data_IF_954908010806
#
_entry.id   IF_954908010806
#
_cell.length_a   1.000
_cell.length_b   1.000
_cell.length_c   1.000
_cell.angle_alpha   90.00
_cell.angle_beta   90.00
_cell.angle_gamma   90.00
#
_symmetry.space_group_name_H-M   'P 1'
#
loop_
_entity.id
_entity.type
_entity.pdbx_description
1 polymer ?
#
# COMPACT_ATOMS: atom_id res chain seq x y z
N UNK A 1 8.58 15.76 -9.45
CA UNK A 1 9.30 14.47 -9.49
C UNK A 1 9.23 13.89 -10.55
N UNK A 2 10.46 13.70 -11.03
CA UNK A 2 10.89 12.66 -12.32
C UNK A 2 9.74 11.23 -12.42
N UNK A 3 9.79 11.23 -14.17
CA UNK A 3 8.72 10.38 -14.67
C UNK A 3 9.38 8.84 -14.07
N UNK A 4 10.56 9.30 -13.59
CA UNK A 4 11.21 7.59 -13.09
C UNK A 4 10.85 7.54 -11.63
N UNK A 5 10.27 8.55 -10.77
CA UNK A 5 10.34 8.30 -9.40
C UNK A 5 8.62 8.26 -9.18
N UNK A 6 7.94 8.88 -10.32
CA UNK A 6 6.39 8.90 -10.53
C UNK A 6 6.16 7.14 -11.08
N UNK A 7 6.98 6.70 -12.04
CA UNK A 7 6.52 5.33 -12.20
C UNK A 7 7.04 4.13 -11.04
N UNK A 8 8.37 4.32 -10.17
CA UNK A 8 8.77 3.87 -9.29
C UNK A 8 7.47 4.39 -8.03
N UNK A 9 6.71 4.75 -7.85
CA UNK A 9 5.94 4.97 -6.71
C UNK A 9 4.55 3.93 -7.11
N UNK A 10 4.17 4.49 -8.28
CA UNK A 10 3.17 3.56 -8.91
C UNK A 10 3.47 1.92 -8.70
N UNK A 11 4.65 1.92 -9.06
CA UNK A 11 4.94 0.07 -8.68
C UNK A 11 4.60 -0.56 -7.46
N UNK A 12 4.96 0.52 -6.37
CA UNK A 12 4.92 0.21 -4.73
C UNK A 12 3.20 0.18 -4.67
N UNK A 13 2.39 1.38 -5.05
CA UNK A 13 1.16 0.86 -4.77
C UNK A 13 0.25 0.06 -5.64
N UNK A 14 0.87 -0.71 -6.80
CA UNK A 14 0.62 -1.82 -7.30
C UNK A 14 1.01 -3.23 -6.38
N UNK A 15 2.47 -3.19 -6.11
CA UNK A 15 2.72 -4.19 -5.00
C UNK A 15 1.65 -4.59 -4.00
N UNK A 16 1.54 -3.35 -3.39
CA UNK A 16 0.72 -3.09 -2.04
C UNK A 16 -0.53 -3.93 -2.56
N UNK A 17 -1.00 -2.99 -3.53
CA UNK A 17 -2.86 -4.17 -4.06
C UNK A 17 -2.97 -4.92 -4.41
N UNK A 18 -1.39 -5.91 -5.22
CA UNK A 18 -1.84 -6.78 -5.37
C UNK A 18 -1.33 -7.99 -4.11
N UNK A 19 -0.39 -7.97 -3.31
CA UNK A 19 -0.41 -8.56 -2.17
C UNK A 19 -1.87 -8.54 -0.91
N UNK A 20 -2.43 -6.97 -1.28
CA UNK A 20 -3.45 -7.20 -0.14
C UNK A 20 -4.65 -8.39 -0.95
N UNK A 21 -5.10 -7.85 -2.36
CA UNK A 21 -5.76 -9.18 -3.59
C UNK A 21 -5.19 -10.62 -2.82
N UNK A 22 -4.24 -10.82 -3.06
CA UNK A 22 -3.76 -12.04 -2.55
C UNK A 22 -4.17 -12.45 -1.16
N UNK A 23 -3.98 -11.89 -0.65
CA UNK A 23 -4.29 -12.29 1.35
C UNK A 23 -5.96 -12.41 1.62
N UNK A 24 -6.72 -10.88 0.75
CA UNK A 24 -8.14 -11.37 0.49
C UNK A 24 -8.72 -12.98 0.18
N UNK A 25 -8.49 -12.53 -1.14
CA UNK A 25 -8.78 -14.16 -2.38
C UNK A 25 -8.82 -15.04 -1.69
N UNK A 26 -7.39 -15.57 -1.11
CA UNK A 26 -6.52 -16.80 -1.08
C UNK A 26 -7.35 -16.91 0.50
N UNK A 27 -7.50 -15.90 1.23
CA UNK A 27 -8.64 -15.84 2.57
C UNK A 27 -9.95 -16.88 2.31
N UNK A 28 -10.40 -15.74 1.57
CA UNK A 28 -11.78 -15.53 1.09
C UNK A 28 -12.19 -17.29 0.39
N UNK A 29 -11.49 -17.71 -0.62
CA UNK A 29 -11.27 -19.17 -1.16
C UNK A 29 -10.31 -20.73 0.15
N UNK A 30 -10.68 -19.84 1.19
CA UNK A 30 -10.16 -20.68 2.70
C UNK A 30 -8.78 -21.59 2.34
N UNK A 31 -7.46 -21.07 1.81
CA UNK A 31 -6.25 -21.23 1.49
C UNK A 31 -5.36 -20.23 2.55
N UNK A 32 -4.16 -22.04 2.98
CA UNK A 32 -3.82 -21.06 3.67
C UNK A 32 -2.83 -19.80 3.42
N UNK A 33 -2.88 -18.94 3.75
CA UNK A 33 -1.95 -17.07 3.30
C UNK A 33 -1.47 -16.56 4.68
N UNK A 34 -0.14 -16.08 4.49
CA UNK A 34 0.59 -15.21 5.58
C UNK A 34 0.48 -14.20 4.79
N UNK A 35 0.32 -12.99 5.14
CA UNK A 35 1.16 -11.53 4.83
C UNK A 35 1.95 -10.76 6.16
N UNK A 36 3.29 -10.26 6.08
CA UNK A 36 3.67 -9.89 6.59
C UNK A 36 4.14 -8.28 6.34
N UNK A 37 3.88 -7.79 7.54
CA UNK A 37 4.10 -6.30 7.44
C UNK A 37 6.00 -6.07 7.73
N UNK A 38 6.53 -5.47 6.98
CA UNK A 38 7.88 -5.40 6.31
C UNK A 38 8.36 -4.34 6.60
N UNK A 39 7.78 -2.90 6.93
CA UNK A 39 7.57 -1.54 7.46
C UNK A 39 6.96 -0.72 6.14
N UNK A 40 7.25 0.35 5.87
CA UNK A 40 6.76 1.51 5.13
C UNK A 40 8.30 1.92 4.02
N UNK A 41 7.57 1.47 3.34
CA UNK A 41 8.07 2.72 1.62
C UNK A 41 7.95 4.07 2.31
N UNK A 42 9.05 4.90 1.69
CA UNK A 42 9.26 6.24 1.48
C UNK A 42 8.56 6.85 0.16
N UNK A 43 7.92 7.47 -0.18
CA UNK A 43 7.25 7.90 -1.74
C UNK A 43 7.51 9.73 -1.51
N UNK A 44 7.43 10.32 -0.04
CA UNK A 44 8.12 11.75 -0.37
C UNK A 44 8.64 11.88 1.04
N UNK A 45 9.37 12.99 0.91
CA UNK A 45 9.94 13.68 2.07
C UNK A 45 9.54 14.96 2.12
N UNK A 46 9.02 15.75 2.78
CA UNK A 46 8.40 16.93 2.86
C UNK A 46 9.74 17.86 2.73
N UNK A 47 9.77 19.31 2.14
CA UNK A 47 11.11 20.05 1.84
C UNK A 47 10.99 20.78 3.73
N UNK A 48 10.30 21.19 4.36
CA UNK A 48 10.38 20.92 5.96
C UNK A 48 11.05 20.38 7.21
N UNK A 49 11.16 18.92 6.05
CA UNK A 49 11.10 17.27 7.08
C UNK A 49 12.81 17.49 7.58
N UNK A 50 13.38 17.35 8.90
CA UNK A 50 14.66 17.14 9.08
C UNK A 50 15.42 15.91 8.54
N UNK A 51 14.75 14.97 8.02
CA UNK A 51 14.75 14.04 7.05
C UNK A 51 15.54 14.09 5.78
N UNK A 52 15.01 15.05 5.19
CA UNK A 52 15.00 15.65 3.73
C UNK A 52 16.67 15.83 3.66
N UNK A 53 17.28 15.26 2.67
CA UNK A 53 18.60 14.41 2.21
C UNK A 53 19.40 13.59 2.73
N UNK A 54 18.05 12.70 3.78
CA UNK A 54 18.71 11.74 4.55
C UNK A 54 18.15 10.42 3.66
N UNK A 55 16.37 10.71 4.27
CA UNK A 55 15.71 9.39 3.83
C UNK A 55 15.19 9.84 2.03
N UNK A 56 14.89 8.87 1.01
CA UNK A 56 15.27 8.53 -0.30
C UNK A 56 13.99 7.61 -0.29
N UNK A 57 13.32 8.45 -1.81
CA UNK A 57 11.80 7.72 -1.95
C UNK A 57 12.99 5.89 -3.03
N UNK A 58 11.98 5.58 -2.01
CA UNK A 58 11.85 3.72 -1.73
C UNK A 58 12.81 3.17 -0.59
N UNK A 59 13.39 4.02 0.20
CA UNK A 59 13.71 3.12 1.46
C UNK A 59 12.65 2.49 1.93
N UNK A 60 12.97 2.31 3.17
CA UNK A 60 11.90 1.40 4.02
C UNK A 60 12.34 1.62 5.67
N UNK A 61 11.26 2.39 6.05
CA UNK A 61 11.03 2.75 7.47
C UNK A 61 10.92 0.86 8.43
N UNK A 62 12.12 0.91 8.75
CA UNK A 62 11.41 -0.30 9.91
C UNK A 62 10.81 -0.35 11.11
N UNK A 63 11.88 0.95 11.60
CA UNK A 63 11.26 1.23 12.95
C UNK A 63 10.94 2.40 13.33
N UNK A 64 11.10 3.26 14.63
CA UNK A 64 11.26 4.51 15.27
C UNK A 64 11.49 4.01 16.60
N UNK A 65 12.53 5.24 17.11
CA UNK A 65 12.92 5.06 18.62
C UNK A 65 12.81 3.54 18.78
N UNK A 66 13.41 2.54 18.33
CA UNK A 66 14.19 1.13 18.59
C UNK A 66 12.46 0.42 18.61
N UNK A 67 11.39 1.10 18.28
CA UNK A 67 10.10 0.32 18.24
C UNK A 67 9.66 -0.19 16.77
N UNK A 68 9.87 -1.29 16.55
CA UNK A 68 8.86 -1.66 15.51
C UNK A 68 6.96 -1.62 15.46
N UNK A 69 6.39 -1.59 14.50
CA UNK A 69 5.23 -1.90 14.17
C UNK A 69 4.72 -3.05 13.19
N UNK A 70 3.50 -3.15 13.51
CA UNK A 70 2.85 -4.08 12.29
C UNK A 70 2.25 -3.56 11.59
N UNK A 71 1.70 -2.24 11.49
CA UNK A 71 1.20 -1.55 10.47
C UNK A 71 1.65 -0.21 10.30
N UNK A 72 1.86 0.45 8.82
CA UNK A 72 1.53 2.30 8.95
C UNK A 72 0.65 2.43 9.86
N UNK A 73 -0.56 2.35 10.17
CA UNK A 73 -1.41 2.81 11.01
C UNK A 73 -0.70 3.20 11.99
N UNK A 74 -0.14 2.22 13.04
CA UNK A 74 0.51 2.28 14.19
C UNK A 74 1.37 2.80 14.46
N UNK A 75 2.19 3.20 13.22
CA UNK A 75 3.71 3.63 12.72
C UNK A 75 3.15 5.18 13.06
N UNK A 76 2.24 5.25 12.02
CA UNK A 76 2.00 7.28 12.25
C UNK A 76 1.40 7.48 13.51
N UNK A 77 0.23 6.51 14.36
CA UNK A 77 -0.33 7.08 15.46
C UNK A 77 0.94 7.20 16.46
N UNK A 78 1.96 6.19 16.64
CA UNK A 78 2.97 6.83 17.74
C UNK A 78 3.95 7.78 17.49
N UNK A 79 4.24 8.20 16.29
CA UNK A 79 4.85 9.30 15.60
C UNK A 79 3.94 10.70 15.94
N UNK A 80 2.76 10.36 15.52
CA UNK A 80 2.21 11.56 16.12
C UNK A 80 1.60 11.90 17.05
N UNK A 81 2.30 11.03 18.01
CA UNK A 81 2.05 11.08 20.09
C UNK A 81 3.19 11.65 20.58
N UNK A 82 4.30 11.87 19.45
CA UNK A 82 5.43 12.58 19.55
C UNK A 82 5.17 13.87 20.28
N UNK A 83 6.00 15.09 20.75
CA UNK A 83 6.13 15.95 21.15
C UNK A 83 6.98 16.72 19.96
N UNK A 84 6.00 18.05 19.63
CA UNK A 84 6.84 18.96 18.81
C UNK A 84 8.39 19.25 19.14
N UNK A 85 9.38 18.65 18.17
CA UNK A 85 10.71 19.66 18.51
C UNK A 85 11.35 18.09 19.45
N UNK A 86 10.35 17.00 19.35
CA UNK A 86 11.48 15.83 20.16
C UNK A 86 12.35 15.36 19.09
N UNK A 87 13.57 14.57 19.44
CA UNK A 87 14.38 13.88 18.94
C UNK A 87 13.81 12.86 18.60
N UNK A 88 13.81 12.44 16.78
CA UNK A 88 13.28 10.88 16.68
C UNK A 88 14.25 10.28 15.91
N UNK A 89 14.75 9.17 16.54
CA UNK A 89 15.87 8.19 15.64
C UNK A 89 14.63 7.32 14.50
N UNK A 90 14.69 7.52 13.68
CA UNK A 90 14.48 6.19 12.53
C UNK A 90 15.39 5.45 12.28
N UNK A 91 14.87 4.07 11.87
CA UNK A 91 15.83 2.88 11.53
C UNK A 91 15.14 2.24 10.52
N UNK A 92 16.06 2.39 9.05
CA UNK A 92 15.50 2.22 7.88
C UNK A 92 16.80 1.60 7.37
N UNK A 93 16.20 0.73 5.86
CA UNK A 93 16.90 0.14 4.83
C UNK A 93 17.23 0.90 3.35
N UNK A 94 18.32 1.15 3.12
CA UNK A 94 18.63 1.58 1.71
C UNK A 94 19.71 0.76 1.16
N UNK A 95 18.94 0.09 -0.15
CA UNK A 95 19.85 -0.74 -0.87
C UNK A 95 20.15 -2.14 -0.16
N UNK A 96 19.05 -2.57 0.41
CA UNK A 96 18.80 -3.77 1.47
C UNK A 96 19.66 -3.54 2.72
N UNK A 97 20.47 -2.39 2.45
CA UNK A 97 21.45 -1.96 4.06
C UNK A 97 21.12 -1.46 5.17
N UNK A 98 20.37 -1.72 6.33
CA UNK A 98 20.19 -1.32 7.70
C UNK A 98 20.99 -0.01 7.90
N UNK A 99 20.36 1.47 8.11
CA UNK A 99 20.67 2.17 8.37
C UNK A 99 19.88 3.20 9.53
N UNK A 100 20.20 4.03 10.50
CA UNK A 100 19.83 5.01 10.96
C UNK A 100 20.17 6.44 10.75
N UNK A 101 19.17 6.98 11.06
CA UNK A 101 19.41 8.78 11.15
C UNK A 101 18.50 9.37 12.01
N UNK A 102 19.05 10.40 12.80
CA UNK A 102 18.42 11.05 14.04
C UNK A 102 17.52 12.49 13.40
N UNK A 103 16.44 12.58 13.90
CA UNK A 103 15.99 14.05 13.32
C UNK A 103 14.97 14.37 14.13
N UNK A 104 14.12 15.52 13.81
CA UNK A 104 12.73 15.86 15.08
C UNK A 104 11.59 15.77 14.50
N UNK A 105 10.41 15.81 15.47
CA UNK A 105 8.95 15.80 15.33
C UNK A 105 9.10 17.08 14.66
N UNK A 106 8.17 17.43 13.76
CA UNK A 106 8.20 18.65 12.80
C UNK A 106 6.45 18.67 12.94
N UNK A 107 6.01 19.85 12.94
CA UNK A 107 4.28 20.37 12.37
C UNK A 107 3.97 20.06 11.17
N UNK A 108 3.16 19.20 10.90
CA UNK A 108 2.86 18.80 9.78
C UNK A 108 1.34 19.53 9.14
N UNK A 109 1.24 19.84 7.33
CA UNK A 109 0.67 20.75 7.00
C UNK A 109 -0.67 20.19 7.79
N UNK A 110 -1.02 18.90 7.62
CA UNK A 110 -2.48 19.05 8.14
C UNK A 110 -2.30 19.35 9.72
N UNK A 111 -1.89 19.76 10.58
CA UNK A 111 -1.55 20.03 11.60
C UNK A 111 -1.45 19.05 12.59
N UNK A 112 -0.79 18.35 12.54
CA UNK A 112 -0.15 17.28 13.23
C UNK A 112 0.98 17.06 13.33
N UNK A 113 1.91 16.75 14.85
CA UNK A 113 3.07 15.91 14.67
C UNK A 113 3.66 14.83 13.91
N UNK A 114 4.58 15.00 13.43
CA UNK A 114 5.01 13.89 12.54
C UNK A 114 6.29 14.22 12.01
N UNK A 115 7.00 13.23 10.74
CA UNK A 115 8.71 13.68 10.39
C UNK A 115 8.66 13.90 9.24
N UNK A 116 7.65 14.12 8.31
CA UNK A 116 7.68 14.65 7.36
C UNK A 116 7.48 13.81 5.92
N UNK A 117 6.96 12.76 6.00
CA UNK A 117 7.20 11.58 5.13
C UNK A 117 5.79 11.09 4.86
N UNK A 118 5.60 11.16 3.37
CA UNK A 118 4.39 10.25 2.52
C UNK A 118 4.97 8.91 2.58
N UNK A 119 4.46 7.66 2.95
CA UNK A 119 4.27 6.32 3.59
C UNK A 119 3.30 5.39 2.19
N UNK A 120 3.43 4.17 2.25
CA UNK A 120 2.56 3.18 2.11
C UNK A 120 3.30 1.66 2.53
N UNK A 121 2.70 0.93 3.03
CA UNK A 121 3.13 -0.19 3.70
C UNK A 121 4.10 -1.41 2.78
N UNK A 122 5.13 -1.81 3.31
CA UNK A 122 5.58 -3.01 2.16
C UNK A 122 5.04 -4.26 3.30
N UNK A 123 4.97 -5.14 2.23
CA UNK A 123 4.19 -6.24 2.76
C UNK A 123 5.10 -7.40 2.02
N UNK A 124 5.07 -8.86 2.58
CA UNK A 124 5.22 -9.80 1.66
C UNK A 124 4.55 -10.80 1.68
N UNK A 125 4.07 -11.52 0.98
CA UNK A 125 3.16 -12.55 1.21
C UNK A 125 3.41 -13.91 0.90
N UNK A 126 3.12 -14.88 1.81
CA UNK A 126 3.22 -16.36 1.74
C UNK A 126 2.03 -17.03 1.52
N UNK A 127 2.14 -17.97 0.39
CA UNK A 127 0.51 -19.00 0.52
C UNK A 127 1.71 -20.22 -0.64
N UNK A 128 0.82 -21.39 -0.52
CA UNK A 128 1.49 -22.65 -1.26
C UNK A 128 0.45 -22.28 -2.38
N UNK A 129 -0.12 -21.36 -3.01
CA UNK A 129 -1.09 -21.26 -4.46
C UNK A 129 -0.29 -20.14 -4.87
N UNK A 130 0.45 -20.27 -6.13
CA UNK A 130 1.18 -19.31 -6.64
C UNK A 130 0.16 -18.52 -7.41
N UNK A 131 0.36 -17.22 -7.38
CA UNK A 131 -0.45 -16.11 -8.19
C UNK A 131 0.16 -15.25 -9.07
N UNK A 132 -0.21 -15.48 -10.01
CA UNK A 132 0.75 -14.21 -10.82
C UNK A 132 -0.70 -13.43 -11.57
N UNK A 133 -0.53 -11.86 -11.79
CA UNK A 133 -1.20 -10.99 -12.18
C UNK A 133 -0.61 -10.30 -13.71
N UNK A 134 -1.55 -11.10 -14.19
CA UNK A 134 -1.46 -10.00 -15.81
C UNK A 134 -2.32 -8.28 -15.41
N UNK A 135 -0.82 -7.81 -15.59
CA UNK A 135 -1.50 -6.17 -15.34
C UNK A 135 -1.14 -4.89 -16.62
N UNK A 136 -1.02 -5.63 -17.28
CA UNK A 136 -0.34 -4.86 -18.70
C UNK A 136 -1.43 -3.90 -18.88
N UNK A 137 -1.35 -2.57 -18.64
CA UNK A 137 -2.19 -1.24 -18.87
C UNK A 137 -2.95 -1.06 -17.47
N UNK A 138 -2.71 -1.93 -16.46
CA UNK A 138 -3.67 -1.77 -15.45
C UNK A 138 -2.53 -0.96 -14.17
N UNK A 139 -2.86 -0.20 -13.29
CA UNK A 139 -1.97 0.50 -12.46
C UNK A 139 -2.88 0.91 -11.43
N UNK A 140 -2.78 0.94 -10.06
CA UNK A 140 -3.03 1.61 -9.17
C UNK A 140 -3.54 0.68 -7.96
N UNK A 141 -4.27 1.02 -6.74
CA UNK A 141 -4.69 0.53 -5.46
C UNK A 141 -6.25 -0.01 -5.66
N UNK A 142 -6.83 0.78 -6.87
CA UNK A 142 -8.00 0.32 -7.48
C UNK A 142 -8.88 -0.38 -7.94
N UNK A 143 -7.93 -1.41 -8.23
CA UNK A 143 -7.42 -2.62 -8.53
C UNK A 143 -8.07 -3.86 -7.99
N UNK A 144 -7.72 -3.29 -6.43
CA UNK A 144 -7.41 -4.32 -5.50
C UNK A 144 -8.57 -5.50 -5.28
N UNK A 145 -9.61 -4.35 -5.10
CA UNK A 145 -11.11 -5.06 -5.11
C UNK A 145 -11.16 -6.48 -5.89
N UNK A 146 -11.50 -6.08 -7.24
CA UNK A 146 -11.47 -6.91 -8.68
C UNK A 146 -10.42 -7.94 -8.81
N UNK A 147 -9.02 -7.84 -8.37
CA UNK A 147 -7.97 -8.82 -7.92
C UNK A 147 -8.61 -10.12 -7.27
N UNK A 148 -8.78 -9.56 -5.76
CA UNK A 148 -9.29 -9.96 -5.35
C UNK A 148 -10.28 -11.48 -5.72
N UNK A 149 -11.26 -10.35 -5.92
CA UNK A 149 -12.87 -11.59 -6.40
C UNK A 149 -12.14 -12.67 -7.84
N UNK A 150 -11.23 -12.00 -8.25
CA UNK A 150 -11.03 -13.07 -9.52
C UNK A 150 -9.71 -13.91 -8.91
N UNK A 151 -9.03 -13.92 -7.95
CA UNK A 151 -8.68 -15.20 -7.13
C UNK A 151 -9.66 -16.05 -6.93
N UNK A 152 -10.61 -15.33 -5.93
CA UNK A 152 -11.49 -16.16 -5.18
C UNK A 152 -12.47 -17.05 -6.07
N UNK A 153 -12.75 -16.36 -7.08
CA UNK A 153 -13.79 -16.76 -7.82
C UNK A 153 -12.99 -17.85 -8.85
N UNK A 154 -11.64 -17.55 -9.19
CA UNK A 154 -10.96 -19.18 -9.46
C UNK A 154 -10.81 -20.38 -8.77
N UNK A 155 -10.77 -20.01 -7.57
CA UNK A 155 -10.82 -21.08 -6.45
C UNK A 155 -11.37 -21.54 -6.13
N UNK A 156 -12.75 -20.65 -5.47
CA UNK A 156 -13.85 -21.42 -5.12
C UNK A 156 -15.15 -21.21 -5.61
N UNK A 157 -15.00 -20.43 -6.70
CA UNK A 157 -16.75 -20.18 -7.02
C UNK A 157 -16.10 -19.65 -8.66
N UNK A 158 -16.34 -20.29 -9.51
CA UNK A 158 -15.74 -20.24 -10.62
C UNK A 158 -17.07 -19.47 -11.68
N UNK A 159 -18.27 -19.97 -10.94
CA UNK A 159 -19.93 -19.57 -11.42
C UNK A 159 -20.57 -18.28 -10.94
N UNK A 160 -19.25 -17.54 -10.12
CA UNK A 160 -19.74 -16.49 -9.15
C UNK A 160 -20.49 -15.53 -9.94
N UNK A 161 -19.95 -15.05 -11.32
CA UNK A 161 -21.11 -14.38 -12.06
C UNK A 161 -21.78 -14.46 -12.78
N UNK A 162 -22.55 -15.66 -12.66
CA UNK A 162 -23.50 -16.33 -13.55
C UNK A 162 -23.52 -16.53 -15.09
N UNK A 163 -22.45 -16.22 -15.79
CA UNK A 163 -22.38 -15.60 -16.97
C UNK A 163 -22.62 -14.30 -17.53
N UNK A 164 -22.43 -13.36 -16.76
CA UNK A 164 -23.08 -11.57 -16.53
C UNK A 164 -21.25 -11.20 -16.69
N UNK A 165 -21.22 -10.08 -17.49
CA UNK A 165 -20.23 -9.56 -17.75
C UNK A 165 -20.12 -8.05 -16.14
N UNK A 166 -19.40 -7.91 -15.63
CA UNK A 166 -19.05 -7.81 -14.42
C UNK A 166 -18.28 -6.73 -14.26
N UNK A 167 -18.26 -5.41 -14.33
CA UNK A 167 -17.49 -4.72 -13.87
C UNK A 167 -17.29 -3.95 -12.62
N UNK A 168 -15.85 -3.74 -12.22
CA UNK A 168 -16.25 -3.41 -10.80
C UNK A 168 -14.30 -2.90 -10.66
N UNK A 169 -14.93 -1.42 -9.34
CA UNK A 169 -13.63 -1.20 -9.25
C UNK A 169 -13.47 -0.55 -7.52
N UNK A 170 -12.62 -1.09 -7.19
CA UNK A 170 -12.41 -0.77 -5.31
C UNK A 170 -10.72 -0.93 -4.45
N UNK A 171 -10.48 -0.44 -3.64
CA UNK A 171 -9.37 -0.41 -3.20
C UNK A 171 -9.43 -1.53 -2.15
N UNK A 172 -8.83 -2.66 -1.47
CA UNK A 172 -9.09 -3.78 -0.53
C UNK A 172 -8.14 -3.15 0.36
N UNK A 173 -8.38 -3.41 1.63
CA UNK A 173 -7.21 -3.17 2.91
C UNK A 173 -7.29 -4.58 3.47
N UNK A 174 -6.74 -4.48 4.65
CA UNK A 174 -5.90 -5.78 5.09
C UNK A 174 -7.40 -6.21 6.14
N UNK A 175 -8.06 -5.73 6.39
CA UNK A 175 -9.41 -6.24 6.90
C UNK A 175 -10.33 -6.65 6.24
N UNK A 176 -10.47 -6.28 5.09
CA UNK A 176 -11.46 -6.60 3.52
C UNK A 176 -12.41 -5.41 3.34
N UNK A 177 -12.01 -4.42 3.94
CA UNK A 177 -13.26 -3.03 3.71
C UNK A 177 -12.52 -2.72 2.62
N UNK A 178 -13.74 -2.29 2.19
CA UNK A 178 -13.06 -1.45 0.03
C UNK A 178 -13.57 -0.48 0.12
N UNK A 179 -12.01 0.08 -0.10
CA UNK A 179 -12.18 1.71 0.06
C UNK A 179 -12.34 2.39 -1.24
N UNK A 180 -12.12 4.25 -1.19
CA UNK A 180 -12.59 4.56 -2.27
C UNK A 180 -11.69 5.09 -3.47
N UNK A 181 -11.95 5.69 -4.59
CA UNK A 181 -11.25 5.63 -5.47
C UNK A 181 -11.18 6.92 -6.68
N UNK A 182 -10.20 7.07 -7.23
CA UNK A 182 -10.53 8.29 -8.06
C UNK A 182 -10.72 7.93 -9.67
N UNK A 183 -11.83 8.87 -10.26
CA UNK A 183 -11.84 8.64 -11.83
C UNK A 183 -13.31 7.66 -11.77
N UNK A 184 -14.37 7.53 -11.33
CA UNK A 184 -15.63 6.60 -11.11
C UNK A 184 -16.13 6.96 -12.07
N UNK A 185 -16.44 8.49 -12.30
CA UNK A 185 -17.36 8.95 -13.19
C UNK A 185 -16.99 8.16 -14.70
N UNK A 186 -15.50 8.23 -14.79
CA UNK A 186 -14.85 7.63 -16.61
C UNK A 186 -14.91 6.11 -16.40
N UNK A 187 -15.07 5.35 -15.34
CA UNK A 187 -14.98 4.05 -15.09
C UNK A 187 -15.84 3.76 -15.31
N UNK A 188 -17.49 4.17 -14.63
CA UNK A 188 -18.70 3.83 -15.31
C UNK A 188 -18.93 3.68 -16.50
N UNK A 189 -18.33 5.28 -17.41
CA UNK A 189 -18.29 5.17 -18.86
C UNK A 189 -18.44 4.13 -19.84
N UNK A 190 -17.09 3.58 -19.53
CA UNK A 190 -16.28 2.44 -19.76
C UNK A 190 -17.14 0.96 -20.06
N UNK A 191 -17.16 0.82 -18.51
CA UNK A 191 -17.87 -0.54 -18.47
C UNK A 191 -19.21 -0.45 -18.79
N UNK A 192 -19.97 0.64 -18.68
CA UNK A 192 -21.12 1.06 -19.90
C UNK A 192 -21.11 0.14 -21.51
N UNK A 193 -19.71 0.84 -22.13
CA UNK A 193 -19.76 0.63 -23.38
C UNK A 193 -19.25 -0.52 -23.57
N UNK A 194 -18.88 -1.50 -22.58
CA UNK A 194 -19.23 -3.12 -22.67
C UNK A 194 -19.98 -3.87 -22.30
N UNK A 195 -21.22 -3.11 -21.57
CA UNK A 195 -22.50 -3.57 -21.46
C UNK A 195 -21.97 -4.25 -19.99
N UNK A 196 -21.26 -4.27 -19.20
CA UNK A 196 -21.44 -4.65 -17.98
C UNK A 196 -22.35 -4.39 -17.05
N UNK A 197 -22.98 -5.29 -15.68
CA UNK A 197 -23.95 -4.68 -15.04
C UNK A 197 -23.67 -4.76 -13.87
#
# INVERSE_FOLDING_TARGET
>A
SSDAEYMRINQFYMETSQNMAKYQGLKAAGKDIKMNYLGVYVLKVAQNSTFKGILNIADTVTGVNDKTFESSEDLVKYVNSQALGDSVKVTYEEDGKTKTATGKIIKLENGKNGIGISLIDRTEVNSSVPIEFSTEGIGGPSAGLMFSLAIYTQLANPDLRDGRVIAGTGSIDREGKVGDIGGIDKKVVSAAKIGAT
#
